data_IF_259776130204
#
_entry.id   IF_259776130204
#
_cell.length_a   1.000
_cell.length_b   1.000
_cell.length_c   1.000
_cell.angle_alpha   90.00
_cell.angle_beta   90.00
_cell.angle_gamma   90.00
#
_symmetry.space_group_name_H-M   'P 1'
#
loop_
_entity.id
_entity.type
_entity.pdbx_description
1 polymer ?
#
# COMPACT_ATOMS: atom_id res chain seq x y z
N UNK A 1 17.75 -5.21 -5.22
CA UNK A 1 17.40 -5.22 -6.53
C UNK A 1 16.43 -3.82 -6.22
N UNK A 2 16.93 -2.29 -6.63
CA UNK A 2 16.22 -1.14 -6.90
C UNK A 2 14.65 -1.22 -7.35
N UNK A 3 13.49 -1.80 -6.83
CA UNK A 3 12.26 -1.56 -7.88
C UNK A 3 12.37 -0.45 -8.61
N UNK A 4 12.10 -0.44 -9.75
CA UNK A 4 11.32 0.62 -10.69
C UNK A 4 10.66 1.50 -10.21
N UNK A 5 10.71 2.74 -9.99
CA UNK A 5 9.54 3.44 -9.33
C UNK A 5 8.38 3.92 -10.11
N UNK A 6 8.39 3.95 -11.24
CA UNK A 6 7.25 3.66 -12.07
C UNK A 6 6.50 2.15 -11.59
N UNK A 7 7.05 1.34 -11.89
CA UNK A 7 6.14 0.17 -11.07
C UNK A 7 6.05 -0.42 -10.15
N UNK A 8 6.43 0.18 -8.98
CA UNK A 8 6.25 0.22 -7.64
C UNK A 8 5.04 1.55 -7.40
N UNK A 9 5.09 2.36 -7.89
CA UNK A 9 4.05 3.12 -8.12
C UNK A 9 2.49 2.70 -8.72
N UNK A 10 2.84 1.62 -9.80
CA UNK A 10 1.48 0.86 -10.77
C UNK A 10 1.09 0.05 -9.30
N UNK A 11 1.70 -0.34 -8.25
CA UNK A 11 1.42 -1.61 -8.04
C UNK A 11 0.77 -1.17 -6.84
N UNK A 12 1.16 0.36 -6.55
CA UNK A 12 0.66 0.90 -4.72
C UNK A 12 -0.86 1.46 -5.47
N UNK A 13 -0.66 2.19 -6.81
CA UNK A 13 -2.29 2.22 -7.32
C UNK A 13 -3.25 1.33 -7.30
N UNK A 14 -2.63 -0.29 -7.87
CA UNK A 14 -3.58 -1.24 -8.14
C UNK A 14 -3.83 -2.10 -6.46
N UNK A 15 -3.16 -1.92 -5.53
CA UNK A 15 -3.63 -2.13 -4.23
C UNK A 15 -4.35 -1.06 -3.43
N UNK A 16 -4.56 -0.22 -3.97
CA UNK A 16 -5.10 1.02 -2.82
C UNK A 16 -6.60 0.81 -3.59
N UNK A 17 -6.93 0.15 -4.97
CA UNK A 17 -8.04 -0.25 -5.91
C UNK A 17 -8.55 -1.61 -5.10
N UNK A 18 -7.76 -2.75 -4.77
CA UNK A 18 -8.09 -3.29 -4.52
C UNK A 18 -8.71 -3.73 -2.72
N UNK A 19 -7.86 -2.62 -2.29
CA UNK A 19 -8.40 -2.24 -0.33
C UNK A 19 -9.73 -1.80 -0.73
N UNK A 20 -10.47 -0.98 -1.22
CA UNK A 20 -11.23 -0.13 -1.70
C UNK A 20 -12.09 -1.24 -2.06
N UNK A 21 -12.08 -2.55 -3.04
CA UNK A 21 -13.13 -3.33 -3.41
C UNK A 21 -13.16 -4.07 -2.36
N UNK A 22 -12.20 -4.54 -1.32
CA UNK A 22 -12.48 -5.71 -0.17
C UNK A 22 -13.16 -4.90 0.41
N UNK A 23 -12.69 -3.69 0.83
CA UNK A 23 -13.87 -2.78 1.75
C UNK A 23 -15.24 -2.89 1.87
N UNK A 24 -15.93 -2.42 0.31
CA UNK A 24 -17.02 -2.42 -0.35
C UNK A 24 -17.64 -3.52 -0.84
N UNK A 25 -16.71 -4.61 -0.77
CA UNK A 25 -17.80 -5.79 -0.89
C UNK A 25 -17.47 -6.42 0.68
N UNK A 26 -17.33 -5.76 1.41
CA UNK A 26 -16.99 -6.36 3.20
C UNK A 26 -19.11 -7.30 3.65
N UNK A 27 -18.87 -8.49 4.16
CA UNK A 27 -20.11 -8.90 4.72
C UNK A 27 -20.08 -8.83 5.80
N UNK A 28 -20.27 -7.90 7.11
CA UNK A 28 -19.87 -7.51 8.76
C UNK A 28 -18.35 -7.31 8.91
N UNK A 29 -18.47 -7.58 10.08
CA UNK A 29 -16.99 -6.74 10.73
C UNK A 29 -15.91 -8.19 11.34
N UNK A 30 -14.74 -7.78 10.91
CA UNK A 30 -13.50 -8.81 10.76
C UNK A 30 -13.93 -9.74 9.58
N UNK A 31 -13.99 -9.57 8.29
CA UNK A 31 -14.11 -10.00 7.05
C UNK A 31 -12.59 -9.81 6.79
N UNK A 32 -11.49 -11.08 6.60
CA UNK A 32 -9.84 -11.34 6.51
C UNK A 32 -10.12 -11.22 5.02
N UNK A 33 -11.11 -10.28 4.04
CA UNK A 33 -10.27 -9.96 2.65
C UNK A 33 -9.99 -8.73 3.04
N UNK A 34 -10.24 -7.95 4.16
CA UNK A 34 -10.03 -6.46 4.20
C UNK A 34 -8.68 -6.24 4.98
N UNK A 35 -8.73 -7.50 6.10
CA UNK A 35 -7.36 -7.23 6.54
C UNK A 35 -6.65 -7.63 5.66
N UNK A 36 -6.06 -8.86 4.41
CA UNK A 36 -5.08 -8.80 3.50
C UNK A 36 -5.32 -8.35 2.89
N UNK A 37 -6.09 -7.17 2.32
CA UNK A 37 -6.15 -6.28 1.73
C UNK A 37 -5.53 -4.88 1.72
N UNK A 38 -5.56 -4.78 3.33
CA UNK A 38 -5.04 -3.61 3.75
C UNK A 38 -3.03 -4.27 4.48
N UNK A 39 -3.20 -4.99 4.70
CA UNK A 39 -2.14 -6.29 4.53
C UNK A 39 -0.93 -5.26 2.98
N UNK A 40 -1.33 -5.60 2.23
CA UNK A 40 -0.39 -5.76 0.57
C UNK A 40 -0.64 -4.17 0.31
N UNK A 41 -1.57 -3.65 0.67
CA UNK A 41 -1.17 -2.05 0.82
C UNK A 41 -0.39 -1.54 1.55
N UNK A 42 -0.03 -2.00 2.40
CA UNK A 42 1.12 -1.44 3.59
C UNK A 42 2.34 -1.84 3.00
N UNK A 43 2.35 -2.81 2.38
CA UNK A 43 3.58 -3.48 1.51
C UNK A 43 3.97 -2.98 0.17
N UNK A 44 2.57 -2.69 -0.47
CA UNK A 44 2.97 -1.64 -1.99
C UNK A 44 3.79 -0.44 -1.53
N UNK A 45 2.86 0.36 -0.25
CA UNK A 45 3.15 1.66 0.23
C UNK A 45 4.59 1.56 0.41
N UNK A 46 4.97 0.83 1.06
CA UNK A 46 6.59 0.69 1.19
C UNK A 46 7.53 0.67 0.41
N UNK A 47 7.55 -0.51 -0.46
CA UNK A 47 7.94 -0.75 -1.80
C UNK A 47 7.94 0.71 -2.59
N UNK A 48 7.26 1.37 -2.40
CA UNK A 48 7.21 2.46 -3.42
C UNK A 48 7.90 3.47 -2.37
N UNK A 49 7.73 4.05 -1.70
CA UNK A 49 8.80 4.94 -0.81
C UNK A 49 9.48 4.31 -0.64
N UNK A 50 10.16 3.07 -0.58
CA UNK A 50 11.97 2.74 -0.76
C UNK A 50 12.17 3.14 -2.33
N UNK A 51 11.44 2.72 -3.12
CA UNK A 51 12.08 2.96 -4.89
C UNK A 51 12.12 4.39 -4.86
N UNK A 52 11.01 5.17 -4.43
CA UNK A 52 11.19 6.51 -4.47
C UNK A 52 12.53 6.94 -4.07
N UNK A 53 12.26 7.00 -2.81
CA UNK A 53 14.12 7.30 -1.77
C UNK A 53 15.41 6.76 -2.82
N UNK A 54 15.70 5.63 -3.32
CA UNK A 54 16.43 5.08 -3.72
C UNK A 54 17.03 5.60 -5.36
N UNK A 55 16.22 5.64 -6.05
CA UNK A 55 16.23 6.39 -7.46
C UNK A 55 16.12 7.94 -7.23
N UNK A 56 15.45 8.83 -6.45
CA UNK A 56 15.38 10.53 -6.22
C UNK A 56 15.68 10.45 -5.52
N UNK A 57 15.86 10.21 -4.46
CA UNK A 57 16.22 10.85 -2.44
C UNK A 57 14.86 11.47 -2.15
N UNK A 58 13.78 11.20 -2.75
CA UNK A 58 12.51 11.96 -2.24
C UNK A 58 11.92 11.27 -1.44
N UNK A 59 11.34 11.86 -0.59
CA UNK A 59 10.23 11.51 0.66
C UNK A 59 8.55 11.26 0.38
N UNK A 60 7.94 10.68 0.87
CA UNK A 60 6.19 10.99 0.50
C UNK A 60 5.90 11.75 1.56
N UNK A 61 4.99 12.41 1.61
CA UNK A 61 4.48 13.67 2.50
C UNK A 61 2.73 12.66 3.55
N UNK A 62 2.94 11.35 3.36
CA UNK A 62 1.66 10.23 3.72
C UNK A 62 3.14 9.34 4.52
N UNK A 63 2.03 8.80 5.57
CA UNK A 63 3.21 7.55 6.04
C UNK A 63 1.52 6.51 6.47
N UNK A 64 1.99 5.48 6.69
CA UNK A 64 1.52 4.28 7.13
C UNK A 64 1.01 4.69 8.92
N UNK A 65 -0.10 4.43 9.15
CA UNK A 65 -0.83 4.84 10.50
C UNK A 65 -0.68 3.88 11.76
N UNK A 66 0.75 4.28 12.78
CA UNK A 66 1.08 3.39 13.64
C UNK A 66 -0.21 3.15 14.56
N UNK A 67 -0.51 1.77 14.89
CA UNK A 67 -1.70 0.66 15.78
C UNK A 67 -1.61 1.51 17.15
N UNK A 68 -0.49 2.11 17.13
CA UNK A 68 -0.34 2.37 18.51
C UNK A 68 -1.24 4.05 18.97
N UNK A 69 -2.47 4.24 18.29
CA UNK A 69 -2.98 5.41 18.39
C UNK A 69 -4.66 5.32 18.18
#
# INVERSE_FOLDING_TARGET
MATDPRLALTQLIAALEKHFEAVAAQRGTGDSSVERAYDQLEDSFINYEEALTEEYGEFLPIAIADEDN
#
